data_IF_742520354037
#
_entry.id   IF_742520354037
#
_cell.length_a   1.000
_cell.length_b   1.000
_cell.length_c   1.000
_cell.angle_alpha   90.00
_cell.angle_beta   90.00
_cell.angle_gamma   90.00
#
_symmetry.space_group_name_H-M   'P 1'
#
loop_
_entity.id
_entity.type
_entity.pdbx_description
1 polymer ?
#
# COMPACT_ATOMS: atom_id res chain seq x y z
N UNK A 1 -2.24 -24.57 6.57
CA UNK A 1 -2.03 -23.18 5.65
C UNK A 1 -1.69 -22.34 6.43
N UNK A 2 -0.71 -22.25 6.90
CA UNK A 2 -0.34 -21.18 7.36
C UNK A 2 -0.70 -19.88 6.82
N UNK A 3 -1.61 -18.99 7.31
CA UNK A 3 -1.91 -17.34 7.36
C UNK A 3 -1.00 -16.70 6.69
N UNK A 4 0.25 -16.90 6.57
CA UNK A 4 1.38 -16.19 5.71
C UNK A 4 2.04 -16.81 4.39
N UNK A 5 1.77 -17.81 3.97
CA UNK A 5 2.30 -18.99 3.15
C UNK A 5 3.91 -18.73 3.11
N UNK A 6 4.40 -18.76 4.05
CA UNK A 6 6.25 -19.15 4.31
C UNK A 6 6.40 -19.90 4.14
N UNK A 7 6.27 -21.31 2.90
CA UNK A 7 6.52 -22.13 2.07
C UNK A 7 7.59 -21.61 0.67
N UNK A 8 6.51 -20.43 0.58
CA UNK A 8 7.58 -19.83 -0.51
C UNK A 8 9.27 -18.86 -0.47
N UNK A 9 9.47 -18.89 1.08
CA UNK A 9 10.58 -18.82 1.66
C UNK A 9 11.41 -19.63 1.93
N UNK A 10 12.78 -19.80 0.90
CA UNK A 10 13.38 -20.63 1.07
C UNK A 10 14.45 -20.05 2.87
N UNK A 11 13.87 -20.64 3.46
CA UNK A 11 14.93 -20.47 5.22
C UNK A 11 16.12 -20.30 4.75
N UNK A 12 16.97 -19.10 5.26
CA UNK A 12 18.36 -19.34 4.94
C UNK A 12 19.40 -20.38 5.76
N UNK A 13 19.96 -21.18 5.18
CA UNK A 13 20.79 -22.25 6.14
C UNK A 13 21.60 -21.07 6.98
N UNK A 14 21.14 -21.96 8.47
CA UNK A 14 22.02 -21.15 9.89
C UNK A 14 23.64 -20.94 9.04
N UNK A 15 24.17 -20.35 9.55
CA UNK A 15 25.73 -19.82 9.20
C UNK A 15 26.41 -21.03 10.25
N UNK A 16 27.90 -22.09 9.36
CA UNK A 16 28.62 -22.73 10.44
C UNK A 16 28.74 -22.09 11.96
N UNK A 17 28.73 -22.84 12.73
CA UNK A 17 28.24 -22.74 14.37
C UNK A 17 26.61 -22.30 14.65
N UNK A 18 26.04 -21.88 13.81
CA UNK A 18 25.10 -21.46 14.99
C UNK A 18 24.04 -22.42 14.59
N UNK A 19 23.29 -22.61 15.62
CA UNK A 19 21.88 -23.61 15.89
C UNK A 19 20.74 -23.02 14.63
N UNK A 20 20.41 -24.11 14.16
CA UNK A 20 19.28 -23.69 12.62
C UNK A 20 17.49 -23.93 14.05
N UNK A 21 17.12 -22.84 14.83
CA UNK A 21 16.07 -22.69 15.46
C UNK A 21 15.09 -23.37 14.63
N UNK A 22 14.76 -23.08 13.48
CA UNK A 22 13.49 -23.49 12.87
C UNK A 22 12.38 -24.21 12.84
N UNK A 23 13.11 -25.44 13.54
CA UNK A 23 12.75 -26.45 14.17
C UNK A 23 12.34 -26.67 15.71
N UNK A 24 12.45 -25.56 16.30
CA UNK A 24 11.75 -25.59 17.38
C UNK A 24 10.48 -25.03 18.10
N UNK A 25 9.92 -26.04 18.69
CA UNK A 25 8.68 -25.74 19.75
C UNK A 25 8.81 -24.48 20.49
N UNK A 26 9.15 -23.90 20.12
CA UNK A 26 9.59 -22.32 21.41
C UNK A 26 10.13 -21.64 20.38
N UNK A 27 10.00 -21.63 18.30
CA UNK A 27 10.65 -20.43 17.58
C UNK A 27 9.42 -18.99 17.89
N UNK A 28 10.15 -18.12 18.88
CA UNK A 28 9.39 -16.88 18.69
C UNK A 28 9.89 -16.53 17.52
N UNK A 29 9.16 -15.95 16.40
CA UNK A 29 9.03 -15.14 15.73
C UNK A 29 9.59 -14.05 15.99
N UNK A 30 10.49 -13.88 15.03
CA UNK A 30 11.14 -12.09 15.26
C UNK A 30 9.94 -11.17 15.34
N UNK A 31 10.68 -10.22 16.62
CA UNK A 31 9.71 -9.31 16.98
C UNK A 31 9.32 -7.67 15.99
N UNK A 32 10.03 -8.27 15.14
CA UNK A 32 9.61 -7.50 14.05
C UNK A 32 9.11 -7.62 13.28
N UNK A 33 8.50 -9.26 12.92
CA UNK A 33 7.70 -9.27 11.85
C UNK A 33 6.36 -10.13 12.56
N UNK A 34 5.99 -10.13 13.77
CA UNK A 34 5.08 -10.12 14.68
C UNK A 34 4.56 -8.54 14.25
N UNK A 35 5.32 -8.02 14.95
CA UNK A 35 4.37 -6.40 14.66
C UNK A 35 4.16 -5.93 13.46
N UNK A 36 4.63 -6.51 12.44
CA UNK A 36 4.36 -5.63 10.97
C UNK A 36 2.83 -6.66 10.68
N UNK A 37 1.69 -5.77 10.45
CA UNK A 37 0.32 -6.08 10.57
C UNK A 37 0.22 -7.16 9.31
N UNK A 38 1.21 -7.09 8.23
CA UNK A 38 1.22 -8.55 7.24
C UNK A 38 2.39 -9.24 6.99
N UNK A 39 2.92 -9.35 8.33
CA UNK A 39 3.85 -10.46 8.67
C UNK A 39 4.75 -10.54 7.90
N UNK A 40 5.41 -9.47 7.20
CA UNK A 40 6.65 -9.53 6.16
C UNK A 40 7.62 -9.88 6.88
N UNK A 41 8.45 -10.83 6.51
CA UNK A 41 10.11 -11.60 7.08
C UNK A 41 11.24 -10.66 6.67
N UNK A 42 10.94 -9.60 7.25
CA UNK A 42 12.22 -8.83 7.68
C UNK A 42 13.36 -9.49 8.14
N UNK A 43 13.70 -10.42 9.11
CA UNK A 43 14.93 -10.83 9.37
C UNK A 43 15.46 -11.56 8.61
N UNK A 44 14.86 -12.54 7.42
CA UNK A 44 15.19 -13.11 5.94
C UNK A 44 15.40 -12.10 5.02
N UNK A 45 14.62 -10.85 4.62
CA UNK A 45 15.52 -10.16 3.54
C UNK A 45 16.43 -9.22 4.08
N UNK A 46 16.69 -9.18 5.19
CA UNK A 46 18.32 -8.43 5.28
C UNK A 46 18.76 -9.26 5.73
N UNK A 47 18.74 -10.37 5.87
CA UNK A 47 19.88 -11.28 5.16
C UNK A 47 20.59 -11.33 4.46
N UNK A 48 19.52 -11.94 3.25
CA UNK A 48 19.76 -11.48 2.06
C UNK A 48 20.36 -10.32 1.59
N UNK A 49 19.80 -8.94 2.06
CA UNK A 49 20.55 -8.28 1.70
C UNK A 49 22.36 -7.89 1.83
N UNK A 50 22.36 -8.65 3.62
CA UNK A 50 23.64 -8.62 3.96
C UNK A 50 24.81 -9.97 2.96
N UNK A 51 24.03 -10.82 2.33
CA UNK A 51 24.75 -11.35 1.63
C UNK A 51 24.53 -11.05 0.25
N UNK A 52 24.16 -9.77 0.12
CA UNK A 52 23.72 -9.23 -1.65
C UNK A 52 23.33 -10.17 -2.75
N UNK A 53 22.05 -11.19 -1.73
CA UNK A 53 21.17 -11.79 -2.51
C UNK A 53 19.93 -11.11 -2.64
N UNK A 54 20.27 -9.69 -3.45
CA UNK A 54 18.81 -9.15 -3.87
C UNK A 54 17.69 -9.59 -4.34
N UNK A 55 17.75 -10.46 -5.37
CA UNK A 55 16.65 -11.62 -5.88
C UNK A 55 15.73 -11.98 -4.86
N UNK A 56 16.56 -12.83 -3.78
CA UNK A 56 15.81 -13.15 -2.31
C UNK A 56 15.10 -12.78 -1.48
N UNK A 57 15.50 -11.29 -1.53
CA UNK A 57 15.49 -10.57 -0.35
C UNK A 57 14.08 -9.91 -1.20
N UNK A 58 13.82 -9.93 -2.61
CA UNK A 58 12.52 -9.37 -3.44
C UNK A 58 11.72 -10.33 -2.94
N UNK A 59 11.87 -11.35 -3.09
CA UNK A 59 10.87 -12.13 -2.79
C UNK A 59 10.18 -12.55 -1.39
N UNK A 60 11.06 -12.26 -0.58
CA UNK A 60 10.84 -12.04 0.84
C UNK A 60 9.94 -11.08 1.41
N UNK A 61 10.51 -9.90 0.49
CA UNK A 61 9.67 -8.64 1.12
C UNK A 61 8.08 -9.00 0.08
N UNK A 62 8.27 -9.18 -1.39
CA UNK A 62 6.64 -9.46 -1.79
C UNK A 62 5.82 -10.39 -1.89
N UNK A 63 6.61 -11.48 -0.78
CA UNK A 63 5.66 -12.75 -0.76
C UNK A 63 4.29 -12.60 0.40
N UNK A 64 4.23 -11.30 0.60
CA UNK A 64 3.03 -10.87 2.02
C UNK A 64 2.23 -9.71 1.19
N UNK A 65 2.81 -8.84 0.56
CA UNK A 65 2.64 -7.38 0.56
C UNK A 65 2.74 -6.87 -0.95
N UNK A 66 1.81 -7.10 -1.90
CA UNK A 66 2.08 -6.25 -3.19
C UNK A 66 2.81 -4.99 -3.16
N UNK A 67 2.12 -4.56 -2.45
CA UNK A 67 2.42 -2.82 -2.21
C UNK A 67 3.95 -2.61 -1.23
N UNK A 68 4.97 -3.46 -1.84
CA UNK A 68 6.08 -3.40 -0.77
C UNK A 68 6.89 -1.90 -1.11
N UNK A 69 7.02 -1.16 -2.48
CA UNK A 69 7.41 0.05 -2.89
C UNK A 69 7.20 1.33 -2.13
N UNK A 70 5.58 1.09 -2.12
CA UNK A 70 5.02 2.32 -1.41
C UNK A 70 5.07 1.96 0.51
N UNK A 71 5.12 0.68 1.06
CA UNK A 71 5.45 0.61 2.08
C UNK A 71 6.66 0.90 2.86
N UNK A 72 7.58 0.36 1.83
CA UNK A 72 9.14 1.21 1.85
C UNK A 72 9.41 2.44 1.91
N UNK A 73 8.21 3.35 1.56
CA UNK A 73 8.33 4.63 1.65
C UNK A 73 7.10 5.11 3.20
N UNK A 74 6.20 5.00 3.09
CA UNK A 74 4.90 5.72 3.73
C UNK A 74 4.26 4.94 4.79
N UNK A 75 4.77 3.41 5.49
CA UNK A 75 4.23 2.52 5.96
C UNK A 75 4.59 3.21 7.76
N UNK A 76 4.33 3.15 9.11
CA UNK A 76 4.93 3.64 10.24
C UNK A 76 5.70 2.95 10.85
N UNK A 77 6.47 1.85 10.12
CA UNK A 77 7.08 1.17 10.30
C UNK A 77 6.92 1.00 12.05
N UNK A 78 6.04 -0.16 12.12
CA UNK A 78 6.03 -0.78 13.48
C UNK A 78 6.84 -1.62 14.08
N UNK A 79 7.35 -2.42 12.92
CA UNK A 79 8.43 -3.43 13.42
C UNK A 79 9.71 -2.86 13.84
N UNK A 80 10.23 -1.15 13.39
CA UNK A 80 11.06 -1.11 14.06
C UNK A 80 11.39 -0.71 15.50
N UNK A 81 10.31 0.02 16.03
CA UNK A 81 9.66 0.01 17.89
C UNK A 81 9.83 -1.20 18.46
N UNK A 82 9.45 -2.30 17.47
CA UNK A 82 9.35 -3.68 18.14
C UNK A 82 10.76 -4.79 18.03
N UNK A 83 11.79 -3.79 17.03
CA UNK A 83 13.35 -4.62 17.00
C UNK A 83 13.76 -4.89 18.09
N UNK A 84 14.49 -5.79 18.27
CA UNK A 84 15.32 -6.11 19.79
C UNK A 84 16.69 -5.71 19.17
N UNK A 85 17.00 -4.98 18.86
CA UNK A 85 18.27 -3.77 18.88
C UNK A 85 17.68 -2.64 19.48
N UNK A 86 16.23 -1.87 19.14
CA UNK A 86 16.09 -1.07 20.10
C UNK A 86 16.54 -0.59 21.20
N UNK A 87 16.40 -1.67 21.84
CA UNK A 87 17.06 -1.62 23.55
C UNK A 87 18.85 -1.84 23.64
N UNK A 88 19.51 -1.61 22.61
CA UNK A 88 20.53 -1.52 22.35
C UNK A 88 21.25 0.01 22.11
N UNK A 89 21.24 -0.10 20.44
CA UNK A 89 21.91 0.79 19.65
C UNK A 89 20.96 1.02 18.11
N UNK A 90 20.04 0.97 18.29
CA UNK A 90 18.83 1.58 17.89
C UNK A 90 18.48 0.37 17.13
N UNK A 91 17.17 0.52 16.37
CA UNK A 91 16.66 -0.23 15.76
C UNK A 91 17.13 -0.28 14.48
N UNK A 92 17.21 -1.61 13.55
CA UNK A 92 17.31 -1.85 12.24
C UNK A 92 16.21 -0.62 11.32
N UNK A 93 17.10 0.23 10.40
CA UNK A 93 16.04 0.90 9.64
C UNK A 93 15.29 0.06 8.55
N UNK A 94 14.49 -0.65 9.25
CA UNK A 94 13.66 -2.25 8.58
C UNK A 94 12.57 -1.41 7.26
N UNK A 95 12.43 -0.30 7.47
CA UNK A 95 11.37 0.19 6.19
C UNK A 95 12.42 0.54 5.27
N UNK A 96 13.44 1.46 5.27
CA UNK A 96 14.67 1.96 4.28
C UNK A 96 15.09 0.45 3.87
N UNK A 97 15.64 -0.47 4.35
CA UNK A 97 15.77 -1.21 3.66
C UNK A 97 15.63 -2.43 2.61
N UNK A 98 13.55 -2.23 3.13
CA UNK A 98 12.65 -2.99 2.11
C UNK A 98 12.98 -1.63 0.84
N UNK A 99 12.66 -0.51 0.95
CA UNK A 99 13.26 0.66 -0.13
C UNK A 99 14.04 -0.08 -0.96
N UNK A 100 14.85 0.02 -0.52
CA UNK A 100 16.88 0.03 -1.07
C UNK A 100 16.28 -1.43 -2.26
N UNK A 101 16.04 -2.51 -1.49
CA UNK A 101 15.33 -3.49 -2.06
C UNK A 101 14.69 -3.15 -3.65
N UNK A 102 13.40 -2.63 -3.42
CA UNK A 102 12.42 -2.80 -4.38
C UNK A 102 13.02 -1.02 -5.16
N UNK A 103 13.20 -0.03 -4.64
CA UNK A 103 14.32 0.78 -5.55
C UNK A 103 15.25 -0.20 -6.59
N UNK A 104 16.02 -0.47 -6.14
CA UNK A 104 16.89 -1.46 -7.14
C UNK A 104 16.16 -2.37 -8.00
N UNK A 105 14.74 -3.52 -7.71
CA UNK A 105 14.56 -4.30 -8.15
C UNK A 105 12.79 -4.32 -8.61
N UNK A 106 12.22 -3.34 -8.27
CA UNK A 106 10.92 -3.41 -7.91
C UNK A 106 10.04 -3.07 -9.51
N UNK A 107 10.51 -2.65 -10.00
CA UNK A 107 9.93 -2.33 -11.87
C UNK A 107 10.26 -3.22 -12.71
N UNK A 108 11.45 -4.60 -12.62
CA UNK A 108 11.84 -4.72 -13.59
C UNK A 108 11.98 -6.72 -13.15
N UNK A 109 11.12 -6.83 -11.90
CA UNK A 109 11.83 -7.94 -11.24
C UNK A 109 10.77 -9.28 -12.02
N UNK A 110 11.32 -10.32 -12.20
CA UNK A 110 10.27 -11.65 -12.71
C UNK A 110 8.89 -11.74 -11.98
N UNK A 111 8.21 -11.80 -12.54
CA UNK A 111 6.63 -12.31 -11.74
C UNK A 111 6.15 -13.60 -12.08
N UNK A 112 5.41 -14.10 -11.42
CA UNK A 112 5.02 -15.20 -11.64
C UNK A 112 3.26 -15.03 -12.17
N UNK A 113 2.95 -15.53 -13.19
CA UNK A 113 2.00 -15.35 -13.75
C UNK A 113 0.55 -16.55 -12.80
N UNK A 114 -0.20 -15.89 -12.88
CA UNK A 114 -1.35 -16.40 -12.03
C UNK A 114 -2.50 -16.87 -12.94
N UNK A 115 -2.73 -17.93 -13.37
CA UNK A 115 -3.80 -18.66 -14.11
C UNK A 115 -5.30 -18.78 -14.01
N UNK A 116 -6.26 -18.09 -14.88
CA UNK A 116 -7.25 -18.53 -14.04
C UNK A 116 -7.41 -20.55 -14.01
N UNK A 117 -8.21 -20.62 -13.06
CA UNK A 117 -8.69 -21.93 -13.05
C UNK A 117 -9.87 -22.36 -11.77
N UNK A 118 -10.65 -21.28 -11.82
CA UNK A 118 -12.14 -21.36 -11.01
C UNK A 118 -12.80 -20.73 -12.66
N UNK A 119 -13.97 -21.34 -12.40
CA UNK A 119 -14.91 -20.81 -13.10
C UNK A 119 -15.96 -19.57 -12.53
N UNK A 120 -15.90 -19.48 -11.25
CA UNK A 120 -15.94 -18.22 -10.86
C UNK A 120 -15.73 -16.94 -10.89
N UNK A 121 -16.23 -15.65 -11.32
CA UNK A 121 -15.77 -14.52 -11.08
C UNK A 121 -16.41 -13.25 -9.80
N UNK A 122 -15.41 -12.86 -9.89
CA UNK A 122 -15.55 -11.43 -8.52
C UNK A 122 -15.27 -9.90 -8.96
N UNK A 123 -16.56 -9.68 -8.47
CA UNK A 123 -16.18 -8.38 -8.23
C UNK A 123 -15.43 -7.13 -7.49
N UNK A 124 -14.37 -6.15 -7.67
CA UNK A 124 -13.64 -5.40 -6.79
C UNK A 124 -14.18 -4.20 -6.68
N UNK A 125 -14.92 -3.36 -5.61
CA UNK A 125 -15.37 -1.93 -5.77
C UNK A 125 -14.64 -1.23 -5.09
N UNK A 126 -13.86 -0.23 -6.09
CA UNK A 126 -12.58 0.86 -5.92
C UNK A 126 -11.20 -0.03 -5.23
N UNK A 127 -10.59 0.25 -6.37
CA UNK A 127 -9.15 0.01 -6.44
C UNK A 127 -7.81 0.58 -5.78
N UNK A 128 -8.04 1.03 -4.46
CA UNK A 128 -7.32 1.32 -3.19
C UNK A 128 -6.44 0.32 -2.52
N UNK A 129 -5.69 0.14 -1.89
CA UNK A 129 -4.63 -0.74 -1.25
C UNK A 129 -5.69 -1.98 -1.07
N UNK A 130 -6.66 -1.95 -0.46
CA UNK A 130 -7.55 -2.74 -0.11
C UNK A 130 -8.37 -4.04 -1.52
N UNK A 131 -8.65 -3.41 -1.91
CA UNK A 131 -9.29 -3.66 -3.55
C UNK A 131 -8.43 -4.54 -4.40
N UNK A 132 -6.64 -3.75 -4.25
CA UNK A 132 -5.72 -3.90 -5.36
C UNK A 132 -5.45 -5.68 -4.53
N UNK A 133 -5.12 -5.11 -3.05
CA UNK A 133 -4.32 -6.78 -2.29
C UNK A 133 -5.11 -7.79 -2.71
N UNK A 134 -7.01 -7.52 -2.22
CA UNK A 134 -8.08 -8.57 -2.73
C UNK A 134 -7.84 -8.81 -3.81
N UNK A 135 -7.30 -7.88 -4.88
CA UNK A 135 -7.89 -9.29 -6.39
C UNK A 135 -6.32 -9.61 -6.67
N UNK A 136 -5.20 -8.95 -6.06
CA UNK A 136 -4.06 -9.99 -6.21
C UNK A 136 -4.25 -11.15 -5.58
N UNK A 137 -4.83 -11.83 -4.32
CA UNK A 137 -5.31 -12.72 -3.57
C UNK A 137 -5.94 -13.86 -4.28
N UNK A 138 -6.94 -12.92 -4.87
CA UNK A 138 -7.72 -13.81 -5.77
C UNK A 138 -7.61 -14.34 -6.99
N UNK A 139 -6.82 -13.50 -7.73
CA UNK A 139 -6.05 -14.03 -9.22
C UNK A 139 -5.14 -15.33 -8.21
N UNK A 140 -4.74 -14.84 -7.75
CA UNK A 140 -3.38 -16.31 -6.91
C UNK A 140 -4.29 -17.68 -6.82
N UNK A 141 -5.14 -17.63 -6.28
CA UNK A 141 -6.45 -18.36 -5.67
C UNK A 141 -7.25 -18.85 -7.04
N UNK A 142 -6.64 -18.25 -8.41
CA UNK A 142 -7.55 -19.05 -9.68
C UNK A 142 -8.62 -18.33 -10.11
N UNK A 143 -9.38 -16.94 -9.65
CA UNK A 143 -10.41 -16.21 -9.78
C UNK A 143 -10.55 -15.60 -10.97
N UNK A 144 -10.98 -15.28 -11.76
CA UNK A 144 -11.38 -13.86 -12.68
C UNK A 144 -11.23 -13.03 -11.99
N UNK A 145 -11.35 -11.80 -11.91
CA UNK A 145 -11.43 -10.31 -11.25
C UNK A 145 -11.53 -9.47 -11.63
N UNK A 146 -12.67 -8.48 -11.54
CA UNK A 146 -13.08 -7.25 -12.28
C UNK A 146 -13.14 -6.27 -11.45
N UNK A 147 -11.82 -5.43 -11.43
CA UNK A 147 -11.90 -4.19 -10.26
C UNK A 147 -12.87 -3.03 -11.07
N UNK A 148 -14.10 -2.49 -10.08
CA UNK A 148 -14.66 -1.01 -10.61
C UNK A 148 -14.02 0.04 -10.03
N UNK A 149 -13.18 0.87 -10.71
CA UNK A 149 -12.90 2.47 -10.14
C UNK A 149 -13.94 3.72 -10.58
N UNK A 150 -14.38 4.09 -9.30
CA UNK A 150 -14.57 5.25 -9.32
C UNK A 150 -14.00 6.87 -10.47
N UNK A 151 -12.51 6.61 -10.33
CA UNK A 151 -11.35 7.28 -11.15
C UNK A 151 -11.00 6.92 -12.04
N UNK A 152 -10.20 7.54 -13.05
CA UNK A 152 -9.98 7.52 -14.27
C UNK A 152 -8.38 6.84 -13.95
N UNK A 153 -7.66 6.19 -12.95
CA UNK A 153 -6.91 5.67 -12.75
C UNK A 153 -6.48 4.91 -11.33
N UNK A 154 -6.12 4.06 -11.23
CA UNK A 154 -5.90 2.71 -10.30
C UNK A 154 -5.52 3.34 -8.90
N UNK A 155 -5.46 2.66 -7.88
CA UNK A 155 -4.51 3.17 -6.81
C UNK A 155 -5.18 3.67 -5.54
N UNK A 156 -6.41 4.21 -5.41
CA UNK A 156 -7.16 4.82 -3.97
C UNK A 156 -6.25 6.08 -3.48
N UNK A 157 -6.50 6.14 -2.29
CA UNK A 157 -5.93 6.99 -1.38
C UNK A 157 -4.20 7.15 -1.86
N UNK A 158 -3.76 5.98 -2.46
CA UNK A 158 -2.16 6.33 -2.63
C UNK A 158 -1.85 7.27 -3.64
N UNK A 159 -2.89 7.28 -4.35
CA UNK A 159 -2.85 8.18 -5.59
C UNK A 159 -3.66 9.77 -5.25
N UNK A 160 -5.06 9.92 -4.77
CA UNK A 160 -5.41 10.80 -4.33
C UNK A 160 -4.97 11.54 -2.93
N UNK A 161 -4.64 10.89 -2.38
CA UNK A 161 -4.28 10.91 -0.79
C UNK A 161 -2.68 11.24 -0.95
N UNK A 162 -1.84 10.64 -0.94
CA UNK A 162 -0.84 11.06 -0.68
C UNK A 162 0.20 11.71 -1.58
N UNK A 163 1.01 12.85 -1.02
CA UNK A 163 1.39 13.75 -1.69
C UNK A 163 2.27 13.28 -2.78
N UNK A 164 3.20 13.45 -3.91
CA UNK A 164 4.41 13.45 -4.47
C UNK A 164 5.46 13.24 -3.64
N UNK A 165 5.68 14.12 -3.11
CA UNK A 165 6.95 14.48 -2.06
C UNK A 165 6.87 13.56 -1.18
N UNK A 166 6.01 12.39 -0.43
CA UNK A 166 5.83 11.22 0.02
C UNK A 166 5.85 9.98 -0.75
N UNK A 167 5.16 10.22 -1.72
CA UNK A 167 4.83 8.82 -2.04
C UNK A 167 4.69 9.34 -3.89
N UNK A 168 6.14 9.20 -4.50
CA UNK A 168 6.01 9.20 -6.14
C UNK A 168 4.96 8.55 -6.75
N UNK A 169 4.23 9.21 -7.78
CA UNK A 169 3.15 8.32 -8.64
C UNK A 169 4.14 6.97 -9.45
N UNK A 170 5.01 7.32 -9.66
CA UNK A 170 5.88 6.09 -10.50
C UNK A 170 6.01 4.57 -9.84
N UNK A 171 6.11 4.87 -8.41
CA UNK A 171 6.21 3.89 -7.45
C UNK A 171 4.94 3.50 -7.05
N UNK A 172 3.83 3.93 -7.29
CA UNK A 172 2.49 3.55 -6.84
C UNK A 172 2.46 2.69 -8.07
N UNK A 173 2.39 3.42 -9.92
CA UNK A 173 2.54 2.71 -10.69
C UNK A 173 3.36 1.61 -11.07
N UNK A 174 4.44 1.18 -10.43
CA UNK A 174 5.04 0.13 -10.72
C UNK A 174 4.54 -1.38 -9.92
N UNK A 175 4.31 -0.52 -8.51
CA UNK A 175 3.62 -1.92 -8.29
C UNK A 175 2.20 -2.78 -8.59
N UNK A 176 1.36 -1.52 -8.89
CA UNK A 176 0.00 -1.87 -9.74
C UNK A 176 0.34 -2.45 -10.99
N UNK A 177 1.58 -2.09 -11.77
CA UNK A 177 1.97 -2.60 -13.28
C UNK A 177 2.33 -4.57 -12.80
N UNK A 178 3.40 -4.03 -11.58
CA UNK A 178 3.67 -5.32 -11.29
C UNK A 178 2.53 -6.60 -10.90
N UNK A 179 1.52 -6.06 -10.38
CA UNK A 179 0.11 -6.68 -9.60
C UNK A 179 -0.56 -7.24 -11.07
N UNK A 180 -0.88 -5.97 -12.09
CA UNK A 180 -1.38 -6.45 -13.36
C UNK A 180 -0.74 -7.42 -13.98
N UNK A 181 0.51 -7.39 -14.02
CA UNK A 181 1.42 -8.48 -15.18
C UNK A 181 1.31 -9.77 -14.46
N UNK A 182 1.05 -10.10 -13.42
CA UNK A 182 0.51 -11.22 -12.64
C UNK A 182 -0.84 -11.87 -12.58
N UNK A 183 -1.14 -11.03 -12.56
CA UNK A 183 -2.75 -11.38 -12.87
C UNK A 183 -3.61 -11.20 -14.25
N UNK A 184 -3.42 -12.42 -14.75
CA UNK A 184 -4.29 -12.85 -16.26
C UNK A 184 -5.71 -12.31 -16.20
N UNK A 185 -6.22 -13.10 -14.88
CA UNK A 185 -7.79 -12.78 -14.81
C UNK A 185 -8.04 -11.54 -14.55
N UNK A 186 -7.32 -10.54 -14.45
CA UNK A 186 -7.40 -9.50 -13.79
C UNK A 186 -8.34 -8.24 -15.08
N UNK A 187 -9.70 -7.41 -14.85
CA UNK A 187 -9.77 -7.10 -15.39
C UNK A 187 -10.60 -5.47 -14.82
N UNK A 188 -9.89 -4.51 -15.56
CA UNK A 188 -10.10 -3.20 -14.92
C UNK A 188 -10.92 -2.26 -15.35
N UNK A 189 -11.88 -1.69 -14.62
CA UNK A 189 -12.88 -0.64 -15.04
C UNK A 189 -13.07 0.47 -14.65
N UNK A 190 -12.10 1.30 -15.49
CA UNK A 190 -12.25 3.13 -14.90
C UNK A 190 -13.60 3.91 -15.05
N UNK A 191 -13.51 4.84 -14.59
CA UNK A 191 -15.01 5.91 -14.19
C UNK A 191 -15.90 5.02 -14.10
N UNK A 192 -16.17 4.48 -13.39
CA UNK A 192 -17.47 3.09 -13.45
C UNK A 192 -17.62 3.27 -11.89
N UNK A 193 -18.11 4.93 -11.23
CA UNK A 193 -18.54 4.35 -9.95
C UNK A 193 -20.05 3.84 -9.46
N UNK A 194 -19.66 3.20 -8.31
CA UNK A 194 -21.28 2.50 -7.85
C UNK A 194 -21.69 3.48 -7.34
N UNK A 195 -23.30 2.98 -7.92
CA UNK A 195 -24.77 3.56 -7.81
C UNK A 195 -24.96 4.41 -9.15
N UNK A 196 -24.09 5.35 -9.81
CA UNK A 196 -24.14 6.06 -10.80
C UNK A 196 -23.43 5.46 -11.88
N UNK A 197 -22.58 4.56 -11.99
CA UNK A 197 -21.34 3.70 -13.58
C UNK A 197 -22.77 2.49 -13.29
N UNK A 198 -22.23 2.05 -12.24
CA UNK A 198 -22.66 0.61 -12.02
C UNK A 198 -23.44 0.16 -10.75
N UNK A 199 -24.55 -0.70 -10.59
CA UNK A 199 -25.20 -0.94 -9.61
C UNK A 199 -25.24 -1.83 -9.00
N UNK A 200 -25.08 -2.36 -7.44
CA UNK A 200 -24.57 -3.12 -6.31
C UNK A 200 -25.52 -4.37 -7.07
N UNK A 201 -26.70 -4.62 -7.79
CA UNK A 201 -27.54 -5.42 -7.57
C UNK A 201 -27.00 -6.04 -8.92
N UNK A 202 -26.55 -4.76 -10.48
CA UNK A 202 -25.97 -5.41 -11.64
C UNK A 202 -24.42 -6.25 -11.54
N UNK A 203 -23.67 -5.69 -10.49
CA UNK A 203 -22.62 -6.61 -9.41
C UNK A 203 -23.01 -7.80 -9.46
N UNK A 204 -24.00 -7.95 -8.42
CA UNK A 204 -24.40 -9.24 -7.68
C UNK A 204 -24.80 -10.53 -9.23
N UNK A 205 -25.69 -9.69 -9.73
CA UNK A 205 -25.73 -10.76 -11.26
C UNK A 205 -25.18 -10.91 -12.11
N UNK A 206 -23.93 -10.38 -12.49
CA UNK A 206 -22.79 -10.32 -13.33
C UNK A 206 -21.85 -11.31 -12.24
N UNK A 207 -21.10 -11.50 -11.89
CA UNK A 207 -20.35 -12.02 -10.38
C UNK A 207 -21.05 -12.89 -9.48
N UNK A 208 -20.06 -13.92 -9.06
CA UNK A 208 -20.28 -14.82 -7.89
C UNK A 208 -20.36 -14.34 -6.59
N UNK A 209 -19.27 -13.02 -6.52
CA UNK A 209 -19.18 -12.61 -4.86
C UNK A 209 -18.79 -11.00 -5.49
N UNK A 210 -18.67 -9.73 -4.64
CA UNK A 210 -18.92 -8.87 -4.59
C UNK A 210 -18.04 -8.20 -3.40
N UNK A 211 -17.07 -7.54 -3.81
CA UNK A 211 -16.07 -6.88 -2.33
C UNK A 211 -16.19 -5.49 -2.44
N UNK A 212 -16.90 -5.25 -1.41
CA UNK A 212 -16.82 -3.13 -1.73
C UNK A 212 -15.27 -2.85 -0.33
N UNK A 213 -14.82 -2.37 -1.56
CA UNK A 213 -13.15 -1.47 -1.04
C UNK A 213 -13.11 -0.13 -1.04
N UNK A 214 -14.30 0.52 -1.35
CA UNK A 214 -14.47 2.02 -1.42
C UNK A 214 -14.21 3.11 -0.38
N UNK A 215 -13.45 2.50 0.30
CA UNK A 215 -12.73 3.66 1.57
C UNK A 215 -13.61 4.67 2.16
N UNK A 216 -12.66 5.90 2.12
CA UNK A 216 -13.21 6.51 3.01
C UNK A 216 -12.74 8.38 2.51
N UNK A 217 -14.09 8.47 1.25
CA UNK A 217 -13.43 9.89 0.33
C UNK A 217 -13.51 11.21 0.58
N UNK A 218 -14.54 11.43 1.95
CA UNK A 218 -14.85 12.67 2.37
C UNK A 218 -14.42 13.14 3.39
N UNK A 219 -14.25 14.23 3.77
CA UNK A 219 -13.72 14.77 5.14
C UNK A 219 -14.79 14.84 6.21
N UNK A 220 -14.42 15.14 7.13
CA UNK A 220 -15.79 14.87 8.45
C UNK A 220 -15.36 16.40 8.70
N UNK A 221 -17.15 16.68 8.79
CA UNK A 221 -17.01 17.94 9.17
C UNK A 221 -17.11 18.47 10.74
N UNK A 222 -16.56 19.81 11.25
CA UNK A 222 -16.41 19.64 12.74
C UNK A 222 -18.06 20.33 13.35
N UNK A 223 -19.04 21.15 12.93
CA UNK A 223 -20.03 21.37 13.47
C UNK A 223 -20.51 22.24 14.13
N UNK A 224 -18.94 23.22 13.40
CA UNK A 224 -19.09 24.47 14.87
C UNK A 224 -19.08 25.71 13.93
N UNK A 225 -19.94 26.58 14.08
CA UNK A 225 -20.46 27.95 13.88
C UNK A 225 -19.05 28.27 12.71
N UNK A 226 -19.70 29.04 11.44
CA UNK A 226 -18.60 29.27 10.64
C UNK A 226 -17.95 27.99 9.44
N UNK A 227 -18.09 27.17 9.45
CA UNK A 227 -17.26 26.33 8.93
C UNK A 227 -17.90 25.90 7.40
N UNK A 228 -18.84 26.59 7.52
CA UNK A 228 -19.42 26.78 5.50
C UNK A 228 -19.17 27.71 4.99
N UNK A 229 -18.15 28.55 5.73
CA UNK A 229 -17.17 30.11 4.99
C UNK A 229 -16.76 29.20 3.86
N UNK A 230 -16.69 30.43 2.54
CA UNK A 230 -15.65 29.44 0.97
C UNK A 230 -14.11 29.39 1.58
N UNK A 231 -13.72 29.84 2.29
CA UNK A 231 -12.31 29.53 2.79
C UNK A 231 -12.07 28.16 3.74
N UNK A 232 -12.68 27.75 4.17
CA UNK A 232 -12.65 26.70 4.38
C UNK A 232 -13.46 25.77 3.44
N UNK A 233 -12.10 24.22 3.71
CA UNK A 233 -12.03 23.58 2.66
C UNK A 233 -11.72 21.86 3.47
N UNK A 234 -12.44 21.08 3.33
CA UNK A 234 -11.39 19.69 4.05
C UNK A 234 -10.05 19.20 3.48
N UNK A 235 -9.71 18.70 4.51
CA UNK A 235 -7.99 18.39 4.09
C UNK A 235 -7.86 17.31 2.69
N UNK A 236 -9.05 16.47 3.08
CA UNK A 236 -9.21 15.30 1.89
C UNK A 236 -9.71 16.11 0.45
N UNK A 237 -10.15 16.51 0.24
CA UNK A 237 -10.42 16.99 -1.06
C UNK A 237 -9.26 18.21 -1.32
N UNK A 238 -8.63 19.37 -0.41
CA UNK A 238 -7.55 19.64 -1.23
C UNK A 238 -6.48 19.01 -1.18
N UNK A 239 -5.86 17.67 -0.48
CA UNK A 239 -4.95 17.04 -1.16
C UNK A 239 -5.29 16.52 -2.58
N UNK A 240 -6.38 16.06 -2.84
CA UNK A 240 -6.92 14.73 -3.85
C UNK A 240 -6.84 16.23 -5.04
N UNK A 241 -7.61 17.80 -4.79
CA UNK A 241 -6.78 18.48 -5.65
C UNK A 241 -5.47 18.69 -6.53
N UNK A 242 -4.83 18.63 -5.43
CA UNK A 242 -3.50 19.26 -5.34
C UNK A 242 -3.03 17.79 -6.17
N UNK A 243 -3.31 16.60 -5.68
CA UNK A 243 -3.04 15.36 -6.00
C UNK A 243 -3.24 15.36 -8.22
N UNK A 244 -4.63 16.08 -7.97
CA UNK A 244 -4.95 15.67 -9.62
C UNK A 244 -4.07 16.90 -9.97
N UNK A 245 -3.44 17.29 -9.99
CA UNK A 245 -2.32 18.30 -10.86
C UNK A 245 -2.93 19.95 -10.09
N UNK A 246 -3.81 20.32 -9.63
CA UNK A 246 -4.02 21.37 -8.98
C UNK A 246 -2.90 22.36 -8.65
N UNK A 247 -2.94 23.45 -9.10
CA UNK A 247 -1.90 24.01 -8.35
C UNK A 247 -2.32 25.83 -8.22
N UNK A 248 -3.65 25.96 -6.82
CA UNK A 248 -3.90 27.24 -6.45
C UNK A 248 -3.07 27.83 -6.23
N UNK A 249 -3.46 29.54 -6.14
CA UNK A 249 -3.04 30.32 -5.42
C UNK A 249 -3.21 30.48 -4.23
N UNK A 250 -2.71 30.45 -2.89
CA UNK A 250 -2.77 30.27 -1.75
C UNK A 250 -2.80 31.66 -0.82
N UNK A 251 -4.20 31.96 -0.36
CA UNK A 251 -3.42 32.80 0.72
C UNK A 251 -2.13 33.01 1.67
N UNK A 252 -1.86 34.13 2.24
CA UNK A 252 -0.28 33.87 2.74
C UNK A 252 -0.24 33.68 4.00
N UNK A 253 -1.30 33.09 4.96
CA UNK A 253 -1.48 32.35 6.17
C UNK A 253 -2.75 31.33 5.92
N UNK A 254 -2.44 29.94 5.93
CA UNK A 254 -3.07 28.81 6.01
C UNK A 254 -3.29 28.27 7.83
N UNK A 255 -4.46 28.25 8.07
CA UNK A 255 -4.65 27.43 9.07
C UNK A 255 -5.36 25.73 8.83
N UNK A 256 -4.19 25.01 9.31
CA UNK A 256 -4.77 23.52 9.12
C UNK A 256 -5.33 22.86 10.64
N UNK A 257 -6.60 22.41 10.88
CA UNK A 257 -6.80 22.02 12.16
C UNK A 257 -6.91 20.74 11.62
N UNK A 258 -5.87 20.15 12.59
CA UNK A 258 -5.88 18.34 13.05
C UNK A 258 -4.46 18.21 13.13
N UNK A 259 -3.90 16.76 13.77
CA UNK A 259 -2.81 16.28 13.90
C UNK A 259 -2.25 14.82 13.31
N UNK A 260 -3.10 14.66 12.76
CA UNK A 260 -2.92 13.01 11.87
C UNK A 260 -1.99 13.59 10.43
N UNK A 261 -1.46 12.38 9.68
CA UNK A 261 -0.87 12.30 8.54
C UNK A 261 -1.74 13.39 7.44
N UNK A 262 -3.25 13.47 7.22
CA UNK A 262 -3.57 14.47 6.48
C UNK A 262 -3.26 15.81 6.82
N UNK A 263 -3.30 16.50 8.23
CA UNK A 263 -2.94 17.62 8.90
C UNK A 263 -1.66 17.71 8.14
N UNK A 264 -0.59 16.64 8.23
CA UNK A 264 0.73 17.42 7.69
C UNK A 264 1.21 17.43 6.53
N UNK A 265 0.61 16.49 5.57
CA UNK A 265 0.48 16.64 4.55
C UNK A 265 -0.21 17.69 4.02
N UNK A 266 -1.41 18.12 4.47
CA UNK A 266 -2.10 19.51 3.74
C UNK A 266 -0.98 20.92 4.23
N UNK A 267 -0.31 20.88 5.14
CA UNK A 267 0.63 21.82 5.53
C UNK A 267 1.67 22.14 4.81
N UNK A 268 2.56 21.15 4.64
CA UNK A 268 3.08 20.81 3.53
C UNK A 268 3.37 21.00 2.27
N UNK A 269 1.92 20.77 1.66
CA UNK A 269 1.36 20.80 -0.04
C UNK A 269 1.33 22.32 0.06
N UNK A 270 0.26 22.76 1.20
CA UNK A 270 0.20 24.31 1.01
C UNK A 270 1.11 25.30 1.40
N UNK A 271 2.36 24.95 2.07
CA UNK A 271 3.55 25.71 1.89
C UNK A 271 3.95 25.38 0.45
N UNK A 272 4.02 24.53 -0.04
CA UNK A 272 4.49 24.00 -1.32
C UNK A 272 3.86 25.05 -2.81
N UNK A 273 2.40 25.74 -2.32
CA UNK A 273 1.92 26.25 -3.60
C UNK A 273 2.15 27.86 -3.43
N UNK A 274 1.87 28.47 -4.75
CA UNK A 274 2.53 29.92 -4.58
C UNK A 274 1.32 30.79 -3.44
N UNK A 275 1.88 31.93 -3.08
CA UNK A 275 1.18 32.54 -2.32
C UNK A 275 1.14 32.44 -0.58
N UNK A 276 1.24 31.44 -0.45
CA UNK A 276 1.62 30.53 1.08
C UNK A 276 2.59 31.00 1.22
N UNK A 277 2.81 31.58 3.07
CA UNK A 277 4.24 31.88 3.40
C UNK A 277 4.07 31.54 4.75
N UNK A 278 2.94 31.05 5.59
CA UNK A 278 2.78 30.75 6.73
C UNK A 278 1.83 29.69 6.68
N UNK A 279 1.96 28.44 7.40
CA UNK A 279 1.03 27.61 7.67
C UNK A 279 1.24 27.40 9.40
#
# INVERSE_FOLDING_TARGET
>A
MSVYGLERISVPVAPPGFADDTADSHYVPAPCQVACPVGTDAPSYIGYIWEKKYAEAFEAITATNPFSSICGRVCDAPCEPACRRESSDGAVQIRNLKRFVMDQLGADAPTTQFEVTRPESVAVVGSGPAGLTAAFELCKSGFSVDVYEMTDRLGGTMVWGIPQFRLPTGIIEEDINRLQRQCKGLTVHLNTPLGSGVSLEELKARHSAVLLTIGAWWGKPMGIPGENHPKVEDGVSFLRRINAGERPQMPETVVVVGGGDVAMDACRAALRLPGCKQV
#
